data_IF_427206137715
#
_entry.id   IF_427206137715
#
_cell.length_a   1.000
_cell.length_b   1.000
_cell.length_c   1.000
_cell.angle_alpha   90.00
_cell.angle_beta   90.00
_cell.angle_gamma   90.00
#
_symmetry.space_group_name_H-M   'P 1'
#
loop_
_entity.id
_entity.type
_entity.pdbx_description
1 polymer ?
#
# COMPACT_ATOMS: atom_id res chain seq x y z
N UNK A 1 -32.10 -4.14 43.12
CA UNK A 1 -30.70 -3.31 42.59
C UNK A 1 -30.36 -4.73 41.24
N UNK A 2 -30.40 -4.39 40.37
CA UNK A 2 -29.63 -5.38 39.31
C UNK A 2 -28.45 -5.07 38.37
N UNK A 3 -27.35 -5.63 39.18
CA UNK A 3 -25.46 -4.96 38.64
C UNK A 3 -26.04 -5.03 37.18
N UNK A 4 -26.27 -3.64 36.48
CA UNK A 4 -25.84 -3.48 35.27
C UNK A 4 -24.41 -4.16 35.05
N UNK A 5 -24.51 -5.67 34.09
CA UNK A 5 -23.29 -6.27 33.86
C UNK A 5 -22.58 -5.17 32.83
N UNK A 6 -21.02 -4.51 33.35
CA UNK A 6 -20.72 -3.53 32.80
C UNK A 6 -20.31 -4.17 31.44
N UNK A 7 -20.99 -3.91 30.20
CA UNK A 7 -20.73 -4.29 29.12
C UNK A 7 -19.56 -3.65 28.26
N UNK A 8 -17.87 -4.06 28.26
CA UNK A 8 -17.36 -3.84 27.50
C UNK A 8 -17.60 -3.68 25.79
N UNK A 9 -17.45 -2.31 25.76
CA UNK A 9 -18.07 -2.41 24.30
C UNK A 9 -17.56 -2.63 22.97
N UNK A 10 -17.32 -3.28 22.28
CA UNK A 10 -16.94 -3.94 20.50
C UNK A 10 -16.07 -3.12 19.97
N UNK A 11 -15.42 -2.46 19.49
CA UNK A 11 -14.97 -1.28 18.55
C UNK A 11 -14.03 -2.01 17.37
N UNK A 12 -14.78 -2.35 16.42
CA UNK A 12 -13.93 -2.98 15.11
C UNK A 12 -13.71 -1.79 14.06
N UNK A 13 -12.13 -2.08 13.91
CA UNK A 13 -11.57 -0.99 12.90
C UNK A 13 -10.99 -1.78 11.63
N UNK A 14 -11.76 -1.48 10.82
CA UNK A 14 -11.40 -2.65 9.01
C UNK A 14 -10.46 -1.64 8.33
N UNK A 15 -9.33 -1.99 8.02
CA UNK A 15 -8.33 -0.80 7.24
C UNK A 15 -7.18 -0.30 8.10
N UNK A 16 -5.48 -0.99 8.33
CA UNK A 16 -4.87 -0.41 9.09
C UNK A 16 -3.69 0.45 8.51
N UNK A 17 -4.50 1.38 7.44
CA UNK A 17 -4.06 2.63 6.74
C UNK A 17 -3.46 3.77 7.29
N UNK A 18 -3.25 5.19 7.17
CA UNK A 18 -3.01 6.22 7.75
C UNK A 18 -3.89 6.56 9.00
N UNK A 19 -5.48 6.11 8.69
CA UNK A 19 -6.57 6.94 9.88
C UNK A 19 -6.74 5.51 10.77
N UNK A 20 -6.55 4.29 9.81
CA UNK A 20 -6.87 3.42 11.02
C UNK A 20 -6.14 3.12 12.00
N UNK A 21 -4.49 2.95 11.76
CA UNK A 21 -3.63 2.31 12.40
C UNK A 21 -3.53 3.59 13.84
N UNK A 22 -3.73 4.56 13.52
CA UNK A 22 -3.57 5.62 14.25
C UNK A 22 -4.56 5.53 15.45
N UNK A 23 -5.50 5.67 14.89
CA UNK A 23 -7.18 5.58 15.03
C UNK A 23 -7.55 4.20 16.46
N UNK A 24 -6.89 3.06 16.53
CA UNK A 24 -6.32 1.88 17.11
C UNK A 24 -5.50 1.82 18.49
N UNK A 25 -4.22 2.46 17.51
CA UNK A 25 -3.58 2.67 18.49
C UNK A 25 -3.89 3.61 19.86
N UNK A 26 -4.83 5.11 18.99
CA UNK A 26 -5.20 6.12 20.28
C UNK A 26 -6.11 5.00 21.11
N UNK A 27 -7.43 4.50 20.67
CA UNK A 27 -8.22 4.19 21.26
C UNK A 27 -7.46 2.63 21.99
N UNK A 28 -6.37 1.92 21.81
CA UNK A 28 -6.16 0.81 22.53
C UNK A 28 -5.56 1.38 23.93
N UNK A 29 -4.69 2.45 23.75
CA UNK A 29 -4.03 3.39 24.87
C UNK A 29 -4.84 3.91 25.87
N UNK A 30 -5.82 4.20 25.33
CA UNK A 30 -7.01 5.26 25.97
C UNK A 30 -7.85 4.17 26.72
N UNK A 31 -8.26 3.27 26.12
CA UNK A 31 -9.40 2.25 26.70
C UNK A 31 -8.98 0.77 26.87
N UNK A 32 -8.39 0.59 25.59
CA UNK A 32 -8.40 -0.85 25.85
C UNK A 32 -6.92 -1.45 27.00
N UNK A 33 -5.73 -0.72 27.27
CA UNK A 33 -5.42 -1.07 28.25
C UNK A 33 -6.04 -0.79 29.50
N UNK A 34 -7.15 -0.33 29.74
CA UNK A 34 -7.78 -0.30 30.85
C UNK A 34 -8.76 -1.35 30.97
N UNK A 35 -9.00 -2.28 29.95
CA UNK A 35 -9.95 -2.80 29.60
C UNK A 35 -11.64 -2.10 29.86
N UNK A 36 -11.89 -0.80 29.32
CA UNK A 36 -13.02 -0.22 29.09
C UNK A 36 -13.63 -0.24 27.72
N UNK A 37 -12.84 -0.96 26.66
CA UNK A 37 -13.11 -1.57 25.15
C UNK A 37 -12.21 -2.56 24.78
N UNK A 38 -13.27 -3.53 24.11
CA UNK A 38 -12.42 -4.09 23.32
C UNK A 38 -11.96 -3.89 22.20
N UNK A 39 -10.56 -3.55 21.67
CA UNK A 39 -11.05 -2.71 20.13
C UNK A 39 -9.94 -3.95 19.43
N UNK A 40 -10.41 -3.96 18.16
CA UNK A 40 -10.15 -5.24 17.27
C UNK A 40 -9.68 -4.07 15.82
N UNK A 41 -8.23 -4.40 15.08
CA UNK A 41 -8.25 -4.03 14.08
C UNK A 41 -8.07 -5.07 13.22
N UNK A 42 -8.72 -4.98 11.63
CA UNK A 42 -8.98 -6.01 10.95
C UNK A 42 -8.19 -5.44 9.39
N UNK A 43 -7.30 -6.11 9.09
CA UNK A 43 -6.41 -5.99 8.01
C UNK A 43 -6.18 -6.88 6.87
N UNK A 44 -5.96 -6.73 5.60
CA UNK A 44 -5.58 -7.82 4.90
C UNK A 44 -4.06 -8.12 4.43
N UNK A 45 -3.80 -7.13 5.08
CA UNK A 45 -1.99 -7.12 5.55
C UNK A 45 -1.02 -7.12 6.71
N UNK A 46 -0.29 -7.86 7.06
CA UNK A 46 0.43 -7.83 8.14
C UNK A 46 0.76 -6.62 8.98
N UNK A 47 1.23 -5.29 7.91
CA UNK A 47 2.25 -4.49 8.39
C UNK A 47 1.69 -3.03 7.40
N UNK A 48 1.79 -2.42 8.74
CA UNK A 48 1.45 -0.89 8.08
C UNK A 48 2.35 0.22 7.32
N UNK A 49 2.37 0.04 5.91
CA UNK A 49 3.17 1.13 5.43
C UNK A 49 3.00 2.70 5.01
N UNK A 50 3.51 3.69 4.74
CA UNK A 50 3.35 4.72 4.88
C UNK A 50 3.28 5.08 3.48
N UNK A 51 1.96 4.93 2.85
CA UNK A 51 1.79 5.34 1.69
C UNK A 51 2.73 6.31 0.67
N UNK A 52 2.29 7.27 0.90
CA UNK A 52 3.76 8.34 0.34
C UNK A 52 4.58 7.81 0.59
N UNK A 53 5.64 6.92 0.84
CA UNK A 53 7.00 6.60 0.19
C UNK A 53 6.97 5.37 -0.45
N UNK A 54 5.79 5.10 -1.35
CA UNK A 54 5.86 4.06 -2.37
C UNK A 54 6.42 4.16 -3.27
N UNK A 55 6.42 5.70 -4.07
CA UNK A 55 6.93 6.39 -4.79
C UNK A 55 8.76 6.02 -4.62
N UNK A 56 9.21 5.76 -3.73
CA UNK A 56 10.71 5.49 -3.34
C UNK A 56 11.09 3.90 -3.16
N UNK A 57 9.90 2.82 -2.99
CA UNK A 57 10.25 1.69 -3.28
C UNK A 57 10.27 1.53 -4.68
N UNK A 58 9.30 2.11 -5.55
CA UNK A 58 9.17 2.27 -7.20
C UNK A 58 10.77 2.16 -7.28
N UNK A 59 10.71 3.38 -7.28
CA UNK A 59 12.33 4.07 -7.45
C UNK A 59 13.52 3.03 -7.21
N UNK A 60 13.51 1.95 -5.79
CA UNK A 60 14.07 1.19 -5.54
C UNK A 60 15.35 2.23 -4.54
N UNK A 61 15.06 3.55 -4.13
CA UNK A 61 15.83 4.03 -3.29
C UNK A 61 14.97 3.76 -1.80
N UNK A 62 14.49 3.11 -1.67
CA UNK A 62 14.28 2.35 0.21
C UNK A 62 13.48 1.77 -0.02
N UNK A 63 14.09 0.71 1.12
CA UNK A 63 13.48 -0.99 0.76
C UNK A 63 12.41 -0.89 2.16
N UNK A 64 11.24 -1.01 1.50
CA UNK A 64 9.78 -1.03 2.38
C UNK A 64 9.89 -1.98 3.54
N UNK A 65 11.11 -3.19 3.85
CA UNK A 65 10.76 -3.76 5.07
C UNK A 65 11.27 -2.95 6.17
N UNK A 66 12.08 -1.93 5.70
CA UNK A 66 12.59 -1.17 6.95
C UNK A 66 11.84 -0.16 7.50
N UNK A 67 10.52 0.45 6.93
CA UNK A 67 9.71 1.45 7.49
C UNK A 67 8.35 0.65 7.71
N UNK A 68 7.96 -0.28 7.60
CA UNK A 68 7.01 -1.34 7.83
C UNK A 68 6.64 -1.13 9.57
N UNK A 69 5.40 -1.00 9.57
CA UNK A 69 5.52 -1.44 11.20
C UNK A 69 4.15 -2.47 10.98
N UNK A 70 4.87 -3.40 12.06
CA UNK A 70 4.07 -4.58 12.12
C UNK A 70 3.03 -4.51 13.06
N UNK A 71 1.58 -4.64 12.52
CA UNK A 71 0.46 -4.65 13.53
C UNK A 71 0.08 -5.77 14.51
N UNK A 72 0.98 -6.78 14.50
CA UNK A 72 0.93 -7.69 15.85
C UNK A 72 1.53 -7.24 16.74
N UNK A 73 2.88 -6.34 16.72
CA UNK A 73 3.57 -5.62 17.61
C UNK A 73 3.26 -4.82 17.91
N UNK A 74 2.69 -4.16 17.21
CA UNK A 74 1.90 -2.71 17.73
C UNK A 74 1.05 -2.78 18.53
N UNK A 75 0.15 -3.92 17.97
CA UNK A 75 -1.28 -4.34 18.58
C UNK A 75 -0.41 -4.49 20.27
N UNK A 76 -0.32 -5.39 20.45
CA UNK A 76 0.30 -5.76 22.29
C UNK A 76 0.62 -4.78 22.42
N UNK A 77 1.90 -4.04 22.13
CA UNK A 77 2.23 -2.41 22.59
C UNK A 77 1.45 -1.36 23.11
N UNK A 78 0.13 -1.08 21.94
CA UNK A 78 -0.79 -0.27 22.56
C UNK A 78 -2.00 -0.92 23.02
N UNK A 79 -1.91 -1.82 23.03
CA UNK A 79 -3.53 -2.38 23.68
C UNK A 79 -4.74 -2.80 22.83
N UNK A 80 -4.55 -3.02 21.49
CA UNK A 80 -5.86 -3.75 20.85
C UNK A 80 -5.27 -4.99 20.45
N UNK A 81 -6.23 -5.55 19.62
CA UNK A 81 -6.04 -7.01 19.23
C UNK A 81 -6.27 -6.82 17.15
N UNK A 82 -4.97 -7.32 16.77
CA UNK A 82 -5.13 -7.73 15.14
C UNK A 82 -5.50 -8.54 14.47
N UNK A 83 -5.88 -8.84 13.53
CA UNK A 83 -6.85 -9.83 12.80
C UNK A 83 -6.71 -9.55 11.23
N UNK A 84 -5.63 -10.54 10.98
CA UNK A 84 -5.16 -10.89 9.49
C UNK A 84 -6.40 -11.28 8.76
N UNK A 85 -6.78 -10.71 7.94
CA UNK A 85 -7.79 -11.01 6.84
C UNK A 85 -8.89 -9.91 6.09
N UNK A 86 -9.12 -10.31 4.80
CA UNK A 86 -9.85 -8.57 4.14
C UNK A 86 -11.45 -9.44 4.68
N UNK A 87 -11.96 -8.15 4.62
CA UNK A 87 -13.53 -8.20 5.26
C UNK A 87 -14.10 -7.92 3.82
N UNK A 88 -15.28 -8.98 4.03
CA UNK A 88 -15.99 -9.35 2.37
C UNK A 88 -17.57 -9.60 2.57
N UNK A 89 -17.84 -8.91 3.97
CA UNK A 89 -18.99 -9.02 4.31
C UNK A 89 -19.61 -8.01 5.53
N UNK A 90 -20.96 -7.17 5.35
CA UNK A 90 -21.29 -6.58 6.77
C UNK A 90 -22.65 -6.86 6.50
N UNK A 91 -23.11 -7.74 7.99
CA UNK A 91 -24.46 -7.67 8.35
C UNK A 91 -24.44 -6.53 9.52
N UNK A 92 -25.17 -5.35 8.98
CA UNK A 92 -25.80 -4.15 9.62
C UNK A 92 -27.13 -4.42 11.08
N UNK A 93 -28.04 -5.33 10.52
CA UNK A 93 -28.90 -6.46 11.25
C UNK A 93 -28.31 -6.89 12.20
N UNK A 94 -27.29 -7.49 11.93
CA UNK A 94 -26.56 -8.31 13.57
C UNK A 94 -25.70 -7.71 14.29
N UNK A 95 -25.06 -6.65 13.48
CA UNK A 95 -24.08 -5.96 14.04
C UNK A 95 -22.65 -6.63 13.69
N UNK A 96 -22.41 -7.24 12.36
CA UNK A 96 -21.39 -8.37 12.09
C UNK A 96 -20.98 -8.01 11.28
N UNK A 97 -19.26 -8.01 10.95
CA UNK A 97 -18.43 -8.14 9.63
C UNK A 97 -17.63 -9.86 9.55
N UNK A 98 -17.84 -10.31 8.41
CA UNK A 98 -17.14 -11.18 7.60
C UNK A 98 -15.98 -10.79 7.02
N UNK A 99 -15.36 -12.14 7.27
CA UNK A 99 -13.61 -11.93 7.45
C UNK A 99 -13.24 -13.07 6.26
N UNK A 100 -12.71 -13.42 5.17
CA UNK A 100 -12.76 -13.74 3.99
C UNK A 100 -11.58 -15.21 4.40
N UNK A 101 -11.23 -15.96 3.86
CA UNK A 101 -10.19 -17.36 4.43
C UNK A 101 -8.90 -16.42 4.00
N UNK A 102 -8.17 -16.46 4.79
CA UNK A 102 -6.58 -16.48 4.05
C UNK A 102 -6.25 -18.01 3.74
N UNK A 103 -5.10 -17.26 2.54
CA UNK A 103 -4.30 -18.83 1.72
C UNK A 103 -3.02 -18.24 2.02
N UNK A 104 -2.13 -18.85 1.94
CA UNK A 104 -0.61 -19.40 1.37
C UNK A 104 -0.35 -19.45 -0.07
N UNK A 105 1.04 -19.46 -0.69
CA UNK A 105 1.05 -19.10 -1.70
C UNK A 105 1.04 -20.74 -2.40
N UNK A 106 0.84 -21.78 -1.68
CA UNK A 106 0.66 -22.97 -1.92
C UNK A 106 -1.07 -23.48 -2.41
N UNK A 107 -1.56 -22.41 -2.00
CA UNK A 107 -3.33 -21.88 -2.01
C UNK A 107 -3.51 -23.14 -1.03
N UNK A 108 -3.30 -23.20 0.21
CA UNK A 108 -3.76 -24.24 1.54
C UNK A 108 -3.92 -23.09 2.32
N UNK A 109 -5.23 -22.69 2.57
CA UNK A 109 -6.19 -22.38 4.06
C UNK A 109 -5.20 -22.15 5.58
N UNK A 110 -4.93 -21.27 5.63
CA UNK A 110 -4.49 -21.03 6.88
C UNK A 110 -4.89 -19.85 7.93
N UNK A 111 -6.08 -19.24 7.41
CA UNK A 111 -7.07 -19.06 8.45
C UNK A 111 -8.53 -19.31 7.67
N UNK A 112 -9.64 -20.06 8.48
CA UNK A 112 -10.79 -19.93 7.94
C UNK A 112 -11.49 -18.65 7.63
N UNK A 113 -12.62 -18.70 7.34
CA UNK A 113 -13.47 -17.56 7.27
C UNK A 113 -14.09 -17.42 9.06
N UNK A 114 -14.08 -15.97 8.98
CA UNK A 114 -14.55 -16.00 10.98
C UNK A 114 -15.40 -14.46 10.61
N UNK A 115 -16.10 -14.41 11.33
CA UNK A 115 -17.07 -12.98 12.03
C UNK A 115 -16.82 -12.70 13.65
N UNK A 116 -17.14 -11.03 13.18
CA UNK A 116 -16.68 -10.02 14.20
C UNK A 116 -17.90 -9.39 14.40
N UNK A 117 -18.33 -9.74 15.76
CA UNK A 117 -19.54 -8.91 16.21
C UNK A 117 -18.90 -7.56 16.35
N UNK A 118 -19.60 -6.37 16.42
CA UNK A 118 -19.01 -4.97 17.05
C UNK A 118 -20.29 -4.19 17.34
N UNK A 119 -20.48 -3.32 18.59
CA UNK A 119 -20.93 -2.41 18.99
C UNK A 119 -21.11 -0.83 17.93
N UNK A 120 -19.10 -0.91 17.66
CA UNK A 120 -18.91 0.54 17.08
C UNK A 120 -18.19 -0.30 15.55
N UNK A 121 -18.50 0.06 14.48
CA UNK A 121 -18.07 -0.10 13.29
C UNK A 121 -17.26 0.75 12.47
N UNK A 122 -15.54 1.04 12.24
CA UNK A 122 -15.21 1.93 11.64
C UNK A 122 -14.61 1.72 10.54
N UNK A 123 -15.00 2.41 9.54
CA UNK A 123 -14.54 1.14 7.84
C UNK A 123 -13.06 2.52 7.55
N UNK A 124 -12.09 1.78 7.65
CA UNK A 124 -10.51 2.94 7.44
C UNK A 124 -9.77 2.49 5.66
N UNK A 125 -10.88 1.16 5.28
CA UNK A 125 -10.27 0.78 3.65
C UNK A 125 -9.67 1.37 3.00
N UNK A 126 -9.33 2.76 2.64
CA UNK A 126 -8.81 3.58 2.10
C UNK A 126 -9.28 3.62 0.50
N UNK A 127 -8.43 3.62 -0.73
CA UNK A 127 -8.72 3.72 -1.94
C UNK A 127 -7.52 2.92 -2.71
N UNK A 128 -8.53 2.72 -4.33
CA UNK A 128 -7.52 2.11 -4.97
C UNK A 128 -7.59 3.24 -6.11
N UNK A 129 -6.85 3.01 -6.75
CA UNK A 129 -6.63 3.75 -8.60
C UNK A 129 -7.38 3.23 -9.16
N UNK A 130 -7.76 4.53 -9.90
CA UNK A 130 -8.64 4.19 -10.95
C UNK A 130 -8.84 4.32 -12.21
N UNK A 131 -8.99 3.16 -13.33
CA UNK A 131 -8.89 3.20 -14.39
C UNK A 131 -9.84 3.80 -15.55
N UNK A 132 -10.80 4.88 -14.92
CA UNK A 132 -12.01 5.40 -15.71
C UNK A 132 -12.28 4.78 -17.06
N UNK A 133 -12.38 2.99 -17.00
CA UNK A 133 -12.96 2.84 -17.89
C UNK A 133 -11.99 3.07 -19.39
N UNK A 134 -10.90 3.35 -18.97
CA UNK A 134 -9.75 3.81 -20.12
C UNK A 134 -9.32 2.34 -20.79
N UNK A 135 -9.59 1.76 -21.88
CA UNK A 135 -9.24 0.42 -22.16
C UNK A 135 -7.73 0.49 -22.19
N UNK A 136 -7.42 -0.91 -21.95
CA UNK A 136 -5.76 -1.29 -21.73
C UNK A 136 -4.81 -1.08 -20.50
N UNK A 137 -5.79 -0.13 -19.62
CA UNK A 137 -4.97 0.70 -18.10
C UNK A 137 -4.96 -0.80 -17.61
N UNK A 138 -5.88 -1.69 -17.08
CA UNK A 138 -5.61 -2.49 -16.07
C UNK A 138 -4.60 -3.45 -16.83
N UNK A 139 -4.94 -4.14 -18.11
CA UNK A 139 -3.60 -5.06 -18.76
C UNK A 139 -2.46 -4.52 -18.66
N UNK A 140 -2.05 -3.09 -19.34
CA UNK A 140 -0.85 -2.66 -19.65
C UNK A 140 -0.14 -1.88 -18.83
N UNK A 141 -0.68 -1.31 -17.77
CA UNK A 141 0.04 -0.20 -16.60
C UNK A 141 0.12 -0.61 -15.29
N UNK A 142 1.21 -0.37 -14.84
CA UNK A 142 1.36 -0.68 -13.07
C UNK A 142 0.96 0.72 -12.44
N UNK A 143 0.21 -0.03 -11.22
CA UNK A 143 -0.39 1.00 -10.06
C UNK A 143 0.37 0.77 -9.35
N UNK A 144 0.51 2.23 -8.05
CA UNK A 144 1.00 2.16 -7.37
C UNK A 144 0.29 2.53 -5.77
N UNK A 145 -0.16 1.42 -5.59
CA UNK A 145 -1.10 1.90 -4.73
C UNK A 145 -1.04 0.75 -3.09
N UNK A 146 0.26 -0.13 -3.52
CA UNK A 146 0.56 -1.43 -2.65
C UNK A 146 2.27 -1.45 -2.86
N UNK A 147 2.84 -2.05 -2.04
CA UNK A 147 4.40 -2.77 -2.02
C UNK A 147 4.38 -3.18 -2.94
N UNK A 148 3.38 -4.31 -3.36
CA UNK A 148 3.92 -5.38 -4.19
C UNK A 148 3.88 -4.96 -5.46
N UNK A 149 3.09 -4.25 -5.56
CA UNK A 149 2.79 -3.14 -6.98
C UNK A 149 4.25 -2.32 -7.26
N UNK A 150 5.02 -1.36 -6.32
CA UNK A 150 6.23 -0.91 -6.11
C UNK A 150 6.87 -1.45 -6.14
N UNK A 151 7.22 -2.74 -5.83
CA UNK A 151 8.15 -3.95 -5.79
C UNK A 151 8.07 -4.65 -7.26
N UNK A 152 7.41 -4.73 -8.05
CA UNK A 152 6.47 -5.33 -9.08
C UNK A 152 7.40 -4.02 -10.18
N UNK A 153 7.36 -3.06 -9.86
CA UNK A 153 7.77 -1.66 -10.73
C UNK A 153 9.15 -1.37 -11.14
N UNK A 154 9.79 -1.54 -9.51
CA UNK A 154 11.27 -1.43 -9.30
C UNK A 154 11.81 -2.77 -9.55
N UNK A 155 11.64 -3.68 -10.02
CA UNK A 155 11.95 -5.07 -10.53
C UNK A 155 11.87 -5.16 -12.35
N UNK A 156 10.81 -4.84 -13.10
CA UNK A 156 10.79 -4.53 -14.35
C UNK A 156 11.71 -3.52 -14.73
N UNK A 157 11.78 -2.54 -13.59
CA UNK A 157 12.79 -1.11 -14.20
C UNK A 157 14.20 -1.38 -14.43
N UNK A 158 14.72 -2.42 -13.30
CA UNK A 158 15.82 -2.90 -13.33
C UNK A 158 16.66 -4.13 -14.25
N UNK A 159 15.60 -4.43 -14.37
CA UNK A 159 15.42 -6.09 -15.55
C UNK A 159 15.49 -5.19 -17.06
N UNK A 160 14.93 -4.05 -17.28
CA UNK A 160 15.04 -3.40 -18.20
C UNK A 160 16.05 -2.75 -18.64
N UNK A 161 16.97 -2.09 -17.69
CA UNK A 161 18.20 -1.63 -17.76
C UNK A 161 19.31 -2.63 -17.80
N UNK A 162 18.89 -3.90 -17.01
CA UNK A 162 20.04 -5.36 -17.28
C UNK A 162 19.93 -5.49 -18.66
N UNK A 163 19.21 -5.80 -19.52
CA UNK A 163 18.73 -6.34 -20.64
C UNK A 163 19.23 -5.04 -21.65
N UNK A 164 18.88 -3.58 -21.47
CA UNK A 164 19.26 -2.76 -22.15
C UNK A 164 20.91 -2.30 -22.38
N UNK A 165 21.66 -2.84 -20.74
CA UNK A 165 23.13 -2.73 -20.61
C UNK A 165 24.03 -4.08 -21.05
N UNK A 166 23.24 -5.08 -21.63
CA UNK A 166 24.16 -6.63 -22.04
C UNK A 166 23.67 -7.10 -22.96
N UNK A 167 22.74 -5.99 -23.70
CA UNK A 167 22.41 -6.42 -25.07
C UNK A 167 23.65 -6.37 -26.11
N UNK A 168 23.77 -7.37 -27.53
CA UNK A 168 24.88 -6.87 -28.33
C UNK A 168 24.69 -5.83 -29.84
N UNK A 169 23.37 -5.47 -29.45
CA UNK A 169 23.22 -4.02 -30.15
C UNK A 169 22.46 -2.73 -29.41
N UNK A 170 22.60 -1.79 -30.62
CA UNK A 170 22.53 -0.69 -29.38
C UNK A 170 20.58 -0.30 -29.13
N UNK A 171 20.29 0.46 -28.17
CA UNK A 171 19.13 0.25 -27.72
C UNK A 171 17.74 0.60 -28.78
N UNK A 172 17.37 -0.25 -28.62
CA UNK A 172 15.78 0.33 -29.38
C UNK A 172 14.87 1.34 -28.68
N UNK A 173 14.22 1.97 -30.01
CA UNK A 173 13.78 3.12 -29.54
C UNK A 173 12.52 2.78 -28.62
N UNK A 174 12.66 3.41 -27.33
CA UNK A 174 11.04 3.79 -26.13
C UNK A 174 11.59 2.66 -25.92
N UNK A 175 12.72 1.92 -25.48
CA UNK A 175 13.37 0.61 -24.77
C UNK A 175 13.15 0.83 -23.35
N UNK A 176 13.78 2.30 -23.14
CA UNK A 176 13.80 2.78 -21.81
C UNK A 176 12.58 4.14 -21.36
N UNK A 177 11.59 4.29 -22.27
CA UNK A 177 10.45 5.22 -22.01
C UNK A 177 9.98 5.17 -20.95
N UNK A 178 9.95 5.17 -20.11
CA UNK A 178 8.69 5.78 -18.65
C UNK A 178 7.44 6.77 -19.29
N UNK A 179 6.44 6.15 -18.77
CA UNK A 179 5.40 6.97 -18.99
C UNK A 179 4.64 7.17 -17.62
N UNK A 180 4.55 8.02 -16.75
CA UNK A 180 3.86 8.42 -15.73
C UNK A 180 2.28 9.06 -16.07
N UNK A 181 1.30 8.38 -15.66
CA UNK A 181 -0.25 8.88 -15.65
C UNK A 181 -0.41 9.39 -14.36
N UNK A 182 -0.77 10.97 -14.55
CA UNK A 182 -1.12 11.90 -12.90
C UNK A 182 0.10 12.23 -12.82
N UNK A 183 0.04 13.89 -12.88
CA UNK A 183 1.26 14.78 -12.00
C UNK A 183 0.39 15.40 -10.62
N UNK A 184 -0.19 14.54 -10.04
CA UNK A 184 -0.63 15.02 -8.56
C UNK A 184 0.82 14.49 -8.04
N UNK A 185 1.10 14.54 -6.78
CA UNK A 185 2.10 14.49 -5.64
C UNK A 185 3.18 13.09 -5.97
N UNK A 186 2.28 11.79 -6.11
CA UNK A 186 2.38 11.06 -6.66
C UNK A 186 3.10 10.42 -7.67
N UNK A 187 3.03 11.19 -8.57
CA UNK A 187 2.92 11.06 -10.06
C UNK A 187 4.87 11.80 -10.11
N UNK A 188 4.63 13.21 -9.60
CA UNK A 188 5.66 14.04 -9.99
C UNK A 188 7.12 13.62 -8.59
N UNK A 189 6.52 13.25 -7.88
CA UNK A 189 7.50 12.61 -6.89
C UNK A 189 8.39 11.18 -7.40
N UNK A 190 7.61 10.22 -8.04
CA UNK A 190 8.27 9.32 -8.59
C UNK A 190 8.80 9.97 -10.17
N UNK A 191 8.50 10.32 -10.44
CA UNK A 191 9.25 11.37 -11.50
C UNK A 191 10.78 11.77 -11.69
N UNK A 192 11.09 12.51 -10.15
CA UNK A 192 11.77 13.18 -9.54
C UNK A 192 13.00 11.78 -9.47
N UNK A 193 12.42 11.07 -7.98
CA UNK A 193 13.15 10.10 -7.83
C UNK A 193 13.78 9.03 -8.65
N UNK A 194 12.88 8.93 -10.24
CA UNK A 194 13.74 8.13 -11.38
C UNK A 194 14.65 8.85 -12.07
N UNK A 195 14.30 10.32 -12.22
CA UNK A 195 15.09 11.17 -13.01
C UNK A 195 16.44 10.39 -11.72
N UNK A 196 16.56 10.94 -10.40
CA UNK A 196 17.61 11.17 -9.60
C UNK A 196 18.52 9.40 -10.00
N UNK A 197 17.43 8.14 -9.88
CA UNK A 197 18.40 6.88 -10.13
C UNK A 197 18.74 6.75 -11.34
N UNK A 198 18.41 7.41 -12.65
CA UNK A 198 18.94 7.33 -13.55
C UNK A 198 20.12 7.85 -13.91
N UNK A 199 20.76 8.91 -12.87
CA UNK A 199 21.94 9.18 -13.33
C UNK A 199 22.97 8.43 -12.30
N UNK A 200 22.40 7.94 -11.35
CA UNK A 200 23.48 6.97 -10.38
C UNK A 200 23.42 5.81 -10.73
N UNK A 201 22.61 4.92 -11.79
CA UNK A 201 22.86 3.76 -12.07
C UNK A 201 24.02 3.54 -13.40
N UNK A 202 24.66 5.22 -14.08
CA UNK A 202 25.87 4.65 -14.87
C UNK A 202 26.90 4.63 -13.25
N UNK A 203 26.92 5.39 -12.33
CA UNK A 203 27.80 5.17 -11.41
C UNK A 203 28.19 3.80 -10.85
N UNK A 204 26.93 2.95 -11.12
CA UNK A 204 27.07 1.52 -10.66
C UNK A 204 27.60 0.50 -11.58
N UNK A 205 28.45 1.31 -12.88
CA UNK A 205 28.84 0.31 -14.05
C UNK A 205 28.32 0.07 -14.98
N UNK A 206 26.92 0.16 -15.29
CA UNK A 206 25.98 0.15 -16.01
C UNK A 206 26.17 0.82 -17.11
N UNK A 207 27.60 1.29 -18.11
CA UNK A 207 28.46 2.13 -18.40
C UNK A 207 27.93 2.12 -20.25
N UNK A 208 26.90 0.90 -20.56
CA UNK A 208 26.25 0.87 -21.72
C UNK A 208 24.92 1.78 -21.97
N UNK A 209 24.49 2.03 -20.76
CA UNK A 209 23.66 2.86 -20.73
C UNK A 209 23.59 4.72 -19.89
N UNK A 210 23.70 5.13 -20.94
CA UNK A 210 23.62 6.97 -20.38
C UNK A 210 22.43 7.26 -19.19
N UNK A 211 22.43 8.02 -18.66
CA UNK A 211 21.18 8.91 -18.46
C UNK A 211 20.04 9.35 -19.25
N UNK A 212 21.21 10.28 -20.23
CA UNK A 212 19.93 10.40 -21.67
C UNK A 212 19.09 9.58 -22.46
N UNK A 213 19.39 8.18 -22.54
CA UNK A 213 18.39 7.25 -22.37
C UNK A 213 17.27 6.92 -21.96
N UNK A 214 17.03 7.64 -21.17
CA UNK A 214 15.95 6.80 -19.83
C UNK A 214 15.12 8.35 -20.32
N UNK A 215 13.71 7.84 -21.46
CA UNK A 215 12.76 9.48 -21.35
C UNK A 215 11.49 9.06 -20.12
N UNK A 216 11.28 9.89 -19.23
CA UNK A 216 10.64 10.03 -18.65
C UNK A 216 9.70 11.40 -18.84
N UNK A 217 8.41 10.84 -19.35
CA UNK A 217 6.97 11.82 -19.34
C UNK A 217 6.34 11.26 -18.21
N UNK A 218 6.15 12.55 -18.14
CA UNK A 218 4.22 12.71 -17.48
C UNK A 218 3.35 13.26 -18.14
N UNK A 219 2.06 12.48 -17.90
CA UNK A 219 0.89 12.62 -18.69
C UNK A 219 -0.11 13.20 -17.74
N UNK A 220 -0.78 14.28 -17.52
CA UNK A 220 -1.86 15.00 -16.96
C UNK A 220 -2.74 15.55 -17.81
N UNK A 221 -4.12 15.29 -17.18
CA UNK A 221 -5.30 16.01 -18.29
C UNK A 221 -5.54 17.45 -17.56
N UNK A 222 -5.25 18.08 -16.55
CA UNK A 222 -5.57 19.27 -15.80
C UNK A 222 -4.22 20.04 -16.40
N UNK A 223 -4.75 21.10 -16.11
CA UNK A 223 -3.63 22.25 -17.22
C UNK A 223 -2.10 22.62 -16.22
N UNK A 224 -2.38 21.59 -15.61
CA UNK A 224 -0.84 22.93 -14.74
C UNK A 224 -0.62 21.06 -13.63
N UNK A 225 0.97 20.88 -13.30
CA UNK A 225 1.56 19.40 -12.10
C UNK A 225 0.95 20.75 -11.27
N UNK A 226 0.61 19.18 -9.94
CA UNK A 226 0.38 19.28 -8.83
C UNK A 226 -0.43 20.80 -8.35
N UNK A 227 -1.98 20.31 -8.98
CA UNK A 227 -2.78 21.15 -9.47
C UNK A 227 -3.25 21.70 -7.68
N UNK A 228 -2.95 20.98 -6.52
CA UNK A 228 -3.28 21.26 -4.99
C UNK A 228 -2.43 22.28 -4.85
N UNK A 229 -1.23 22.48 -5.15
CA UNK A 229 -0.74 23.24 -4.45
C UNK A 229 -0.23 24.61 -4.76
N UNK A 230 -0.02 25.94 -4.54
CA UNK A 230 0.37 27.27 -4.30
C UNK A 230 0.24 27.36 -6.06
#
# INVERSE_FOLDING_TARGET
MTSEANNIPNIVVVGGGAGGLELVTKLGRKLGKKGKANITLVDSTHTHIWKPLLHEVAAGTLDSHEDEIEYLAQAMCSGFRFRLGKMDGLDRENKQISVAPTYNDNSEEIIPRRSFDYDYLIVAVGSVSHDFGIKGVSEHCLFLDTISQAETFQTQLLEAYLRAHTQDKPLDEGQLDIAIVGAGATGVELSAQLHEVSHLLTAYGLDEVQPTDVKISIIEAAERLLPGLP
#
